data_IF_837433296565
#
_entry.id   IF_837433296565
#
_cell.length_a   1.000
_cell.length_b   1.000
_cell.length_c   1.000
_cell.angle_alpha   90.00
_cell.angle_beta   90.00
_cell.angle_gamma   90.00
#
_symmetry.space_group_name_H-M   'P 1'
#
loop_
_entity.id
_entity.type
_entity.pdbx_description
1 polymer ?
#
# COMPACT_ATOMS: atom_id res chain seq x y z
N UNK A 1 -20.82 6.68 -0.78
CA UNK A 1 -20.13 5.87 -1.32
C UNK A 1 -18.88 5.53 -0.82
N UNK A 2 -18.25 4.54 -0.28
CA UNK A 2 -16.87 4.32 0.29
C UNK A 2 -15.46 4.79 -0.57
N UNK A 3 -14.95 5.87 -0.34
CA UNK A 3 -13.91 6.47 -1.50
C UNK A 3 -12.62 5.19 -2.08
N UNK A 4 -12.82 5.35 -3.42
CA UNK A 4 -11.47 4.36 -3.85
C UNK A 4 -9.88 4.95 -3.39
N UNK A 5 -10.30 5.92 -2.64
CA UNK A 5 -9.42 5.83 -2.21
C UNK A 5 -7.97 5.17 -0.92
N UNK A 6 -8.69 4.53 -0.61
CA UNK A 6 -8.57 3.01 0.22
C UNK A 6 -8.40 1.91 -0.67
N UNK A 7 -8.48 1.77 -1.89
CA UNK A 7 -8.55 0.47 -2.72
C UNK A 7 -6.96 0.31 -2.70
N UNK A 8 -6.51 -0.84 -2.32
CA UNK A 8 -5.01 -1.40 -2.36
C UNK A 8 -4.83 -1.42 -4.03
N UNK A 9 -3.83 -0.02 -4.47
CA UNK A 9 -3.52 0.06 -5.67
C UNK A 9 -2.39 -0.98 -6.23
N UNK A 10 -2.10 -1.97 -5.49
CA UNK A 10 -1.37 -2.87 -5.96
C UNK A 10 -2.35 -3.82 -6.46
N UNK A 11 -3.26 -4.19 -6.29
CA UNK A 11 -3.97 -5.75 -6.30
C UNK A 11 -5.24 -4.91 -7.22
N UNK A 12 -5.79 -3.70 -7.16
CA UNK A 12 -7.12 -2.84 -7.71
C UNK A 12 -7.82 -3.03 -7.04
N UNK A 13 -7.82 -3.64 -5.83
CA UNK A 13 -9.02 -3.91 -4.53
C UNK A 13 -9.34 -5.31 -4.66
N UNK A 14 -8.85 -6.01 -5.54
CA UNK A 14 -9.25 -7.88 -5.52
C UNK A 14 -8.42 -8.52 -4.43
N UNK A 15 -7.54 -7.97 -3.46
CA UNK A 15 -6.85 -8.93 -2.45
C UNK A 15 -5.79 -9.98 -2.91
N UNK A 16 -5.98 -9.67 -4.62
CA UNK A 16 -5.01 -10.99 -5.28
C UNK A 16 -4.30 -10.57 -6.21
N UNK A 17 -2.84 -10.98 -5.92
CA UNK A 17 -2.06 -10.51 -7.49
C UNK A 17 -1.94 -12.04 -8.69
N UNK A 18 -2.12 -11.31 -9.12
CA UNK A 18 -1.63 -12.25 -10.70
C UNK A 18 -0.65 -12.38 -11.63
N UNK A 19 0.26 -13.19 -11.43
CA UNK A 19 1.39 -13.08 -12.60
C UNK A 19 1.83 -13.39 -13.65
N UNK A 20 2.22 -13.27 -14.78
CA UNK A 20 2.47 -13.58 -16.36
C UNK A 20 1.72 -14.89 -16.15
N UNK A 21 2.50 -16.07 -15.83
CA UNK A 21 1.94 -17.48 -15.31
C UNK A 21 0.53 -17.63 -14.64
N UNK A 22 -0.19 -16.73 -14.46
CA UNK A 22 -1.64 -16.44 -14.11
C UNK A 22 -1.57 -17.54 -12.48
N UNK A 23 -0.56 -17.32 -11.92
CA UNK A 23 -0.22 -17.90 -10.57
C UNK A 23 -1.10 -16.78 -9.53
N UNK A 24 -2.04 -17.11 -8.94
CA UNK A 24 -2.51 -16.03 -7.78
C UNK A 24 -2.12 -16.10 -6.53
N UNK A 25 -1.74 -14.91 -5.69
CA UNK A 25 -0.87 -15.15 -4.32
C UNK A 25 -1.68 -14.17 -3.83
N UNK A 26 -1.84 -13.83 -2.69
CA UNK A 26 -2.42 -12.82 -1.74
C UNK A 26 -1.44 -11.82 -1.67
N UNK A 27 -2.05 -10.74 -1.90
CA UNK A 27 -1.53 -9.45 -1.92
C UNK A 27 -1.09 -9.48 -0.88
N UNK A 28 0.90 -8.74 -0.78
CA UNK A 28 1.42 -8.24 0.51
C UNK A 28 0.69 -6.98 1.18
N UNK A 29 0.80 -6.70 -0.26
CA UNK A 29 0.57 -4.95 0.54
C UNK A 29 -0.83 -4.88 1.66
N UNK A 30 -1.96 -5.38 0.84
CA UNK A 30 -3.34 -5.49 1.87
C UNK A 30 -3.09 -6.77 2.61
N UNK A 31 -2.42 -7.67 2.38
CA UNK A 31 -2.72 -9.30 3.26
C UNK A 31 -3.89 -9.99 2.48
N UNK A 32 -4.17 -9.17 1.80
CA UNK A 32 -6.03 -10.12 0.91
C UNK A 32 -7.15 -9.03 1.39
N UNK A 33 -6.96 -8.09 2.15
CA UNK A 33 -8.52 -7.66 2.34
C UNK A 33 -8.79 -6.27 0.88
N UNK A 34 -8.03 -6.49 -0.31
CA UNK A 34 -7.92 -5.39 -1.04
C UNK A 34 -7.84 -3.74 -1.26
N UNK A 35 -8.21 -3.95 0.75
CA UNK A 35 -7.56 -2.06 0.76
C UNK A 35 -6.89 -2.31 1.81
N UNK A 36 -6.45 -1.01 1.84
CA UNK A 36 -5.25 -0.39 3.18
C UNK A 36 -6.03 0.63 3.91
N UNK A 37 -6.32 0.20 4.94
CA UNK A 37 -6.34 1.02 6.12
C UNK A 37 -5.25 2.36 6.47
N UNK A 38 -5.83 3.31 6.06
CA UNK A 38 -4.57 4.66 5.38
C UNK A 38 -4.69 4.62 7.55
N UNK A 39 -3.74 3.46 8.20
CA UNK A 39 -3.05 3.40 9.21
C UNK A 39 -2.12 4.67 9.40
N UNK A 40 -2.45 5.91 9.71
CA UNK A 40 -1.23 6.69 10.32
C UNK A 40 -0.01 7.20 9.53
N UNK A 41 -0.51 8.40 9.17
CA UNK A 41 1.03 9.49 9.17
C UNK A 41 1.99 8.77 9.57
N UNK A 42 2.93 8.52 8.69
CA UNK A 42 4.62 8.51 9.11
C UNK A 42 4.93 9.85 9.71
N UNK A 43 5.24 9.02 10.82
CA UNK A 43 6.07 10.16 11.34
C UNK A 43 6.90 10.93 10.36
N UNK A 44 6.45 12.10 10.52
CA UNK A 44 7.43 13.00 9.53
C UNK A 44 8.43 13.21 9.62
N UNK A 45 9.58 12.40 9.61
CA UNK A 45 11.06 12.31 9.56
C UNK A 45 11.51 13.43 9.02
N UNK A 46 11.86 14.37 10.12
CA UNK A 46 12.48 15.80 9.54
C UNK A 46 14.07 15.77 9.02
N UNK A 47 14.16 16.22 7.62
CA UNK A 47 14.59 16.02 6.46
C UNK A 47 15.62 16.96 6.64
N UNK A 48 16.71 17.16 6.66
CA UNK A 48 17.78 18.31 6.09
C UNK A 48 17.50 18.97 4.49
N UNK A 49 17.85 20.14 3.97
CA UNK A 49 18.28 20.32 2.48
C UNK A 49 18.65 19.57 1.97
N UNK A 50 19.69 18.72 2.15
CA UNK A 50 20.31 17.73 1.26
C UNK A 50 19.30 16.00 1.63
N UNK A 51 18.00 15.89 1.83
CA UNK A 51 17.31 14.78 1.85
C UNK A 51 17.99 13.62 2.74
N UNK A 52 18.40 14.09 3.87
CA UNK A 52 19.15 13.49 5.50
C UNK A 52 18.29 13.58 6.51
N UNK A 53 17.98 11.60 6.82
CA UNK A 53 17.09 11.70 8.50
C UNK A 53 18.13 12.78 9.45
N UNK A 54 17.28 13.45 10.24
CA UNK A 54 17.75 13.92 11.57
C UNK A 54 17.21 13.26 12.40
N UNK A 55 18.52 12.53 13.79
CA UNK A 55 17.89 11.95 14.09
C UNK A 55 18.28 13.01 15.85
#
# INVERSE_FOLDING_TARGET
MGSQEFACKACDGSGLLMDDEQWQYTCTICHGDGFVAAVEKTEKLQVDENNRVID
#
